data_IF_284109517474
#
_entry.id   IF_284109517474
#
_cell.length_a   1.000
_cell.length_b   1.000
_cell.length_c   1.000
_cell.angle_alpha   90.00
_cell.angle_beta   90.00
_cell.angle_gamma   90.00
#
_symmetry.space_group_name_H-M   'P 1'
#
loop_
_entity.id
_entity.type
_entity.pdbx_description
1 polymer ?
#
# COMPACT_ATOMS: atom_id res chain seq x y z
N UNK A 1 -5.70 -5.39 23.72
CA UNK A 1 -5.34 -4.27 22.39
C UNK A 1 -4.00 -4.22 21.94
N UNK A 2 -3.84 -3.55 20.49
CA UNK A 2 -2.99 -3.99 19.50
C UNK A 2 -1.65 -2.85 19.72
N UNK A 3 -1.00 -3.41 20.11
CA UNK A 3 0.49 -2.22 19.79
C UNK A 3 0.28 -1.70 18.36
N UNK A 4 -0.14 -0.36 18.50
CA UNK A 4 0.02 0.50 17.30
C UNK A 4 2.08 0.31 17.00
N UNK A 5 2.13 -0.01 15.73
CA UNK A 5 3.42 0.65 15.42
C UNK A 5 5.11 -0.56 15.23
N UNK A 6 4.89 -0.89 14.07
CA UNK A 6 6.44 -0.59 13.82
C UNK A 6 6.30 -1.51 12.20
N UNK A 7 6.66 -0.80 11.27
CA UNK A 7 7.87 -0.98 9.90
C UNK A 7 9.28 -0.35 10.49
N UNK A 8 10.37 -1.01 9.49
CA UNK A 8 11.79 -0.27 9.43
C UNK A 8 11.60 1.13 8.88
N UNK A 9 11.49 2.18 9.47
CA UNK A 9 11.60 3.36 8.89
C UNK A 9 10.91 4.45 9.57
N UNK A 10 11.27 5.39 9.64
CA UNK A 10 10.81 6.79 10.65
C UNK A 10 9.26 7.04 10.13
N UNK A 11 8.88 6.84 8.94
CA UNK A 11 7.53 6.71 7.89
C UNK A 11 6.50 6.01 9.10
N UNK A 12 5.63 6.84 9.48
CA UNK A 12 4.32 6.70 10.10
C UNK A 12 2.98 6.39 9.32
N UNK A 13 2.22 5.64 9.00
CA UNK A 13 0.79 5.46 8.44
C UNK A 13 0.41 4.46 9.83
N UNK A 14 -1.35 4.99 9.88
CA UNK A 14 -2.49 4.42 10.30
C UNK A 14 -3.34 4.03 9.41
N UNK A 15 -4.37 2.84 9.32
CA UNK A 15 -4.58 2.54 8.70
C UNK A 15 -6.13 1.77 9.53
N UNK A 16 -7.02 2.62 9.05
CA UNK A 16 -8.57 1.44 9.40
C UNK A 16 -9.22 1.24 8.13
N UNK A 17 -10.39 0.01 8.60
CA UNK A 17 -10.70 -0.05 7.76
C UNK A 17 -12.34 -0.46 8.46
N UNK A 18 -13.49 0.52 7.70
CA UNK A 18 -14.54 -0.16 7.99
C UNK A 18 -15.61 -0.88 6.86
N UNK A 19 -16.28 -1.85 8.02
CA UNK A 19 -16.27 -3.08 7.15
C UNK A 19 -17.83 -3.24 6.64
N UNK A 20 -18.53 -4.27 5.88
CA UNK A 20 -18.91 -4.22 5.10
C UNK A 20 -20.35 -3.55 5.84
N UNK A 21 -20.16 -2.00 5.20
CA UNK A 21 -21.64 -1.15 5.39
C UNK A 21 -22.55 -1.05 4.06
N UNK A 22 -24.25 -0.55 4.39
CA UNK A 22 -24.89 -0.52 3.38
C UNK A 22 -24.25 0.61 2.55
N UNK A 23 -24.14 0.21 0.95
CA UNK A 23 -23.77 1.42 0.33
C UNK A 23 -24.86 2.66 0.18
N UNK A 24 -24.04 3.94 0.04
CA UNK A 24 -25.20 4.78 -0.33
C UNK A 24 -25.90 5.19 -2.16
N UNK A 25 -26.94 4.73 -1.99
CA UNK A 25 -27.92 4.49 -3.50
C UNK A 25 -27.17 5.32 -4.95
N UNK A 26 -26.29 6.22 -4.35
CA UNK A 26 -25.41 7.05 -5.24
C UNK A 26 -24.21 6.35 -5.89
N UNK A 27 -23.50 5.57 -5.43
CA UNK A 27 -22.50 4.65 -5.48
C UNK A 27 -22.60 3.46 -5.24
N UNK A 28 -23.86 2.69 -4.93
CA UNK A 28 -24.45 1.45 -5.02
C UNK A 28 -23.64 0.83 -6.48
N UNK A 29 -22.73 -0.48 -6.04
CA UNK A 29 -22.72 -1.50 -7.39
C UNK A 29 -23.17 -2.27 -7.27
N UNK A 30 -24.58 -3.22 -8.01
CA UNK A 30 -25.10 -4.14 -8.09
C UNK A 30 -24.17 -5.80 -7.83
N UNK A 31 -23.14 -5.58 -9.19
CA UNK A 31 -22.06 -6.57 -9.03
C UNK A 31 -21.29 -7.08 -7.98
N UNK A 32 -20.60 -6.25 -7.41
CA UNK A 32 -19.14 -5.47 -6.11
C UNK A 32 -19.44 -4.69 -5.43
N UNK A 33 -18.78 -4.71 -4.83
CA UNK A 33 -18.62 -4.04 -3.17
C UNK A 33 -17.78 -2.87 -3.48
N UNK A 34 -18.21 -1.57 -3.35
CA UNK A 34 -17.96 -0.42 -3.57
C UNK A 34 -16.55 -0.05 -2.38
N UNK A 35 -15.48 0.50 -3.43
CA UNK A 35 -14.45 0.29 -2.45
C UNK A 35 -13.89 1.65 -2.50
N UNK A 36 -13.59 2.13 -0.94
CA UNK A 36 -13.56 3.92 -1.06
C UNK A 36 -12.12 3.86 -0.11
N UNK A 37 -11.26 5.19 -0.62
CA UNK A 37 -9.88 4.79 0.00
C UNK A 37 -9.76 6.28 0.41
N UNK A 38 -9.66 6.47 1.28
CA UNK A 38 -9.29 8.27 1.74
C UNK A 38 -7.72 8.34 2.63
N UNK A 39 -6.75 9.11 2.25
CA UNK A 39 -6.34 9.36 2.65
C UNK A 39 -5.89 10.69 2.90
N UNK A 40 -5.47 10.73 4.46
CA UNK A 40 -5.47 12.16 5.27
C UNK A 40 -4.40 12.14 5.61
N UNK A 41 -3.48 13.51 5.11
CA UNK A 41 -2.14 13.93 5.13
C UNK A 41 -1.83 14.37 7.20
N UNK A 42 -0.87 14.39 7.56
CA UNK A 42 -0.72 14.43 8.82
C UNK A 42 -0.92 16.38 8.79
N UNK A 43 -0.71 17.05 7.76
CA UNK A 43 -0.74 18.76 8.31
C UNK A 43 -1.82 18.97 7.01
N UNK A 44 -2.51 19.94 7.07
CA UNK A 44 -3.21 20.68 6.21
C UNK A 44 -4.96 19.37 5.46
N UNK A 45 -5.66 20.38 4.64
CA UNK A 45 -6.72 19.02 3.57
C UNK A 45 -6.01 18.57 2.94
N UNK A 46 -6.69 17.71 2.19
CA UNK A 46 -6.18 16.42 1.56
C UNK A 46 -6.33 16.87 0.24
N UNK A 47 -5.10 17.67 -0.97
CA UNK A 47 -5.12 18.45 -2.18
C UNK A 47 -4.75 17.59 -3.01
N UNK A 48 -4.88 17.78 -4.60
CA UNK A 48 -4.89 17.47 -5.80
C UNK A 48 -3.61 15.70 -5.58
N UNK A 49 -2.48 15.74 -5.00
CA UNK A 49 -1.85 14.81 -5.08
C UNK A 49 -1.81 13.74 -3.91
N UNK A 50 -2.93 13.61 -2.76
CA UNK A 50 -3.11 13.14 -2.42
C UNK A 50 -4.87 12.59 -2.30
N UNK A 51 -5.56 13.12 -3.57
CA UNK A 51 -6.49 12.49 -4.55
C UNK A 51 -5.84 11.31 -5.26
N UNK A 52 -4.58 11.45 -5.79
CA UNK A 52 -3.91 10.80 -6.83
C UNK A 52 -3.49 9.58 -6.49
N UNK A 53 -3.14 9.42 -5.05
CA UNK A 53 -2.51 9.20 -4.33
C UNK A 53 -3.79 7.69 -3.66
N UNK A 54 -4.81 8.35 -3.82
CA UNK A 54 -5.93 7.70 -3.32
C UNK A 54 -6.58 7.21 -4.05
N UNK A 55 -6.83 7.70 -5.44
CA UNK A 55 -6.88 6.65 -6.62
C UNK A 55 -6.10 5.32 -7.16
N UNK A 56 -4.66 5.49 -6.76
CA UNK A 56 -3.77 4.31 -7.08
C UNK A 56 -3.63 3.30 -5.79
N UNK A 57 -3.91 3.97 -4.68
CA UNK A 57 -4.33 2.80 -3.72
C UNK A 57 -5.62 2.17 -4.04
N UNK A 58 -6.75 3.00 -4.22
CA UNK A 58 -8.37 2.03 -4.85
C UNK A 58 -8.15 0.95 -5.88
N UNK A 59 -7.68 1.74 -6.78
CA UNK A 59 -7.21 0.38 -7.65
C UNK A 59 -6.58 -0.90 -7.14
N UNK A 60 -4.93 -0.46 -6.73
CA UNK A 60 -4.79 -1.88 -6.03
C UNK A 60 -5.66 -2.33 -4.97
N UNK A 61 -6.65 -2.08 -4.25
CA UNK A 61 -7.62 -2.73 -3.08
C UNK A 61 -8.80 -3.13 -3.75
N UNK A 62 -8.61 -2.63 -4.87
CA UNK A 62 -9.76 -3.09 -5.47
C UNK A 62 -9.79 -4.74 -6.36
N UNK A 63 -8.39 -4.47 -7.09
CA UNK A 63 -7.82 -6.08 -7.56
C UNK A 63 -7.65 -6.75 -7.01
N UNK A 64 -7.29 -6.59 -5.41
CA UNK A 64 -6.97 -7.86 -4.13
C UNK A 64 -8.61 -7.83 -3.56
N UNK A 65 -9.29 -7.36 -3.50
CA UNK A 65 -10.69 -7.77 -2.97
C UNK A 65 -11.59 -8.45 -3.14
N UNK A 66 -12.08 -9.39 -3.26
CA UNK A 66 -13.26 -10.24 -3.70
C UNK A 66 -14.53 -9.58 -4.01
N UNK A 67 -14.54 -8.36 -4.07
CA UNK A 67 -15.91 -7.65 -4.54
C UNK A 67 -17.15 -8.24 -4.56
N UNK A 68 -16.99 -9.64 -5.18
CA UNK A 68 -18.19 -9.99 -6.04
C UNK A 68 -19.07 -11.05 -4.85
N UNK A 69 -18.30 -10.74 -3.48
CA UNK A 69 -18.76 -11.81 -2.48
C UNK A 69 -19.63 -10.77 -1.20
N UNK A 70 -19.95 -9.50 -2.00
CA UNK A 70 -20.55 -8.56 -0.80
C UNK A 70 -21.13 -7.43 -1.91
N UNK A 71 -21.94 -7.87 -2.53
CA UNK A 71 -22.75 -6.90 -3.81
C UNK A 71 -23.75 -6.22 -3.16
N UNK A 72 -23.59 -4.45 -3.18
CA UNK A 72 -24.57 -3.53 -2.49
C UNK A 72 -23.75 -3.47 -1.18
N UNK A 73 -22.77 -3.66 -0.84
CA UNK A 73 -22.17 -3.10 0.26
C UNK A 73 -20.61 -2.18 -0.11
N UNK A 74 -20.27 -1.53 0.93
CA UNK A 74 -19.78 -0.22 0.75
C UNK A 74 -18.32 -1.05 1.58
N UNK A 75 -17.52 -0.28 1.40
CA UNK A 75 -16.22 -0.59 2.51
C UNK A 75 -15.18 0.69 2.18
N UNK A 76 -14.75 1.17 3.56
CA UNK A 76 -13.56 2.40 2.98
C UNK A 76 -12.74 1.77 4.42
N UNK A 77 -11.72 2.90 3.69
CA UNK A 77 -10.42 2.59 3.79
C UNK A 77 -9.54 3.67 4.29
N UNK A 78 -9.77 3.79 5.39
CA UNK A 78 -8.99 5.40 6.02
C UNK A 78 -7.45 5.21 6.73
N UNK A 79 -6.74 5.88 5.94
CA UNK A 79 -5.01 5.91 5.75
C UNK A 79 -4.64 7.36 6.58
N UNK A 80 -4.16 7.62 7.75
CA UNK A 80 -4.18 8.42 8.36
C UNK A 80 -2.49 8.66 8.96
N UNK A 81 -1.81 9.31 7.76
CA UNK A 81 -0.31 9.65 8.34
C UNK A 81 -0.02 10.42 9.18
N UNK A 82 0.39 9.37 9.97
CA UNK A 82 1.45 10.09 11.14
C UNK A 82 2.39 10.80 11.18
N UNK A 83 3.59 10.36 10.46
CA UNK A 83 4.94 10.62 10.22
C UNK A 83 5.34 10.43 8.58
N UNK A 84 5.93 11.31 8.01
CA UNK A 84 6.28 10.85 6.83
C UNK A 84 7.48 11.51 6.79
N UNK A 85 8.78 10.39 6.71
CA UNK A 85 10.06 10.16 6.62
C UNK A 85 10.55 9.30 5.47
N UNK A 86 10.03 9.45 4.44
CA UNK A 86 10.33 8.74 3.22
C UNK A 86 9.23 7.61 2.87
N UNK A 87 8.74 7.84 1.27
CA UNK A 87 8.51 6.06 0.95
C UNK A 87 6.83 6.07 1.52
N UNK A 88 5.98 7.58 1.42
CA UNK A 88 5.08 7.14 1.96
C UNK A 88 3.37 6.01 1.43
N UNK A 89 4.43 5.92 -0.02
CA UNK A 89 3.36 4.82 -0.47
C UNK A 89 3.50 3.94 -0.52
N UNK A 90 4.75 3.32 -0.62
CA UNK A 90 4.95 2.28 0.35
C UNK A 90 4.25 1.87 1.45
N UNK A 91 3.97 2.17 2.37
CA UNK A 91 3.70 2.56 3.72
C UNK A 91 1.97 2.20 3.52
N UNK A 92 1.66 3.42 3.33
CA UNK A 92 0.08 3.12 2.96
C UNK A 92 -0.47 1.68 2.32
N UNK A 93 0.14 1.17 1.18
CA UNK A 93 -0.16 0.25 0.43
C UNK A 93 -0.20 -0.92 1.68
N UNK A 94 1.20 -1.41 2.56
CA UNK A 94 1.56 -2.19 3.44
C UNK A 94 0.09 -2.13 4.33
N UNK A 95 0.25 -0.73 5.06
CA UNK A 95 -0.95 -0.62 5.67
C UNK A 95 -2.34 -1.03 5.62
N UNK A 96 -2.83 -0.50 4.61
CA UNK A 96 -4.14 -0.91 3.47
C UNK A 96 -4.31 -2.36 3.76
N UNK A 97 -3.19 -3.15 3.05
CA UNK A 97 -3.26 -4.70 3.26
C UNK A 97 -2.91 -5.36 4.32
N UNK A 98 -2.87 -4.91 5.62
CA UNK A 98 -2.53 -5.20 6.96
C UNK A 98 -4.19 -5.13 7.52
N UNK A 99 -4.75 -3.99 7.12
CA UNK A 99 -5.79 -3.37 7.63
C UNK A 99 -7.19 -4.23 6.98
N UNK A 100 -6.85 -4.56 5.70
CA UNK A 100 -7.56 -6.08 4.86
C UNK A 100 -7.76 -6.75 5.40
N UNK A 101 -6.57 -7.04 5.32
CA UNK A 101 -6.24 -8.42 6.54
C UNK A 101 -7.02 -8.85 7.81
N UNK A 102 -6.84 -8.27 8.48
CA UNK A 102 -7.30 -7.98 9.84
C UNK A 102 -8.75 -7.65 9.93
N UNK A 103 -9.67 -6.91 8.45
CA UNK A 103 -11.10 -7.13 8.53
C UNK A 103 -11.67 -8.16 8.28
N UNK A 104 -10.89 -9.50 8.35
CA UNK A 104 -11.42 -10.57 7.71
C UNK A 104 -12.23 -10.18 6.31
N UNK A 105 -11.98 -9.34 5.20
CA UNK A 105 -12.93 -9.41 3.75
C UNK A 105 -11.91 -10.57 3.24
N UNK A 106 -12.72 -11.27 2.22
CA UNK A 106 -12.62 -12.18 1.43
C UNK A 106 -11.24 -11.38 0.27
N UNK A 107 -9.92 -11.98 0.29
CA UNK A 107 -9.10 -11.38 -0.58
C UNK A 107 -8.64 -12.52 -1.48
N UNK A 108 -8.34 -11.95 -2.81
CA UNK A 108 -7.62 -13.27 -3.69
C UNK A 108 -6.35 -13.11 -3.00
N UNK A 109 -5.59 -12.40 -2.91
CA UNK A 109 -3.77 -12.48 -2.65
C UNK A 109 -3.70 -11.34 -1.41
N UNK A 110 -2.60 -11.50 -0.73
CA UNK A 110 -1.76 -10.30 0.05
C UNK A 110 -0.92 -9.18 -0.81
N UNK A 111 -1.02 -8.22 -1.01
CA UNK A 111 -0.05 -7.07 -1.74
C UNK A 111 1.09 -6.35 -0.97
N UNK A 112 2.55 -6.15 -0.65
CA UNK A 112 3.20 -4.98 -0.71
C UNK A 112 3.02 -4.05 -1.42
N UNK A 113 3.50 -2.99 -1.04
CA UNK A 113 4.43 -1.98 -1.55
C UNK A 113 5.98 -1.79 -1.40
N UNK A 114 6.57 -1.45 -2.58
CA UNK A 114 7.99 -1.11 -1.95
C UNK A 114 8.59 -0.22 -2.84
N UNK A 115 9.44 0.97 -2.06
CA UNK A 115 9.92 2.08 -3.26
C UNK A 115 10.94 2.30 -3.11
N UNK A 116 11.93 2.45 -4.17
CA UNK A 116 13.51 2.16 -4.93
C UNK A 116 13.54 3.43 -5.31
N UNK A 117 14.64 3.77 -4.56
CA UNK A 117 15.14 5.56 -5.18
C UNK A 117 16.71 5.37 -5.83
N UNK A 118 16.55 5.58 -7.18
CA UNK A 118 17.95 5.58 -8.19
C UNK A 118 18.53 6.90 -7.24
N UNK A 119 19.40 6.95 -7.09
CA UNK A 119 20.27 7.75 -6.95
C UNK A 119 21.21 8.31 -8.05
N UNK A 120 21.89 9.74 -7.97
CA UNK A 120 22.35 9.92 -9.27
C UNK A 120 23.89 9.50 -9.92
N UNK A 121 24.67 8.84 -8.56
CA UNK A 121 25.46 7.92 -8.46
C UNK A 121 25.32 6.32 -9.24
N UNK A 122 24.06 6.41 -10.10
CA UNK A 122 23.57 4.78 -10.56
C UNK A 122 23.15 4.16 -9.53
N UNK A 123 22.94 4.44 -8.24
CA UNK A 123 23.06 3.60 -6.86
C UNK A 123 21.74 3.09 -6.40
N UNK A 124 21.41 2.19 -5.89
CA UNK A 124 20.02 2.00 -6.09
C UNK A 124 19.61 1.41 -4.67
N UNK A 125 18.82 2.44 -3.51
CA UNK A 125 18.48 2.10 -2.28
C UNK A 125 16.79 1.75 -2.54
N UNK A 126 16.47 0.92 -1.60
CA UNK A 126 15.53 -0.06 -1.70
C UNK A 126 15.02 0.83 0.17
N UNK A 127 13.43 1.60 0.13
CA UNK A 127 12.69 1.89 1.00
C UNK A 127 13.68 3.00 1.60
N UNK A 128 14.09 4.17 0.58
CA UNK A 128 14.60 5.72 0.66
C UNK A 128 14.20 6.42 1.64
N UNK A 129 15.07 7.07 2.40
CA UNK A 129 14.37 8.26 4.04
C UNK A 129 14.22 9.69 2.81
N UNK A 130 13.45 10.71 3.55
CA UNK A 130 12.82 11.36 2.80
C UNK A 130 14.31 12.59 2.29
N UNK A 131 15.61 12.24 2.76
CA UNK A 131 16.33 12.84 2.15
C UNK A 131 17.05 12.39 1.10
N UNK A 132 17.29 10.85 0.84
CA UNK A 132 17.59 10.25 -0.28
C UNK A 132 16.55 10.36 -1.28
N UNK A 133 15.18 10.12 -1.03
CA UNK A 133 14.15 10.47 -1.95
C UNK A 133 14.31 12.15 -2.68
N UNK A 134 14.60 13.01 -1.97
CA UNK A 134 14.59 14.53 -2.27
C UNK A 134 16.36 14.90 -3.32
N UNK A 135 17.47 13.87 -2.84
CA UNK A 135 18.61 13.92 -3.91
C UNK A 135 18.47 12.66 -5.12
N UNK A 136 17.78 12.00 -4.54
CA UNK A 136 17.39 10.82 -5.84
C UNK A 136 17.23 11.05 -7.19
N UNK A 137 17.71 10.64 -8.51
CA UNK A 137 17.32 11.30 -9.62
C UNK A 137 16.20 10.91 -9.78
N UNK A 138 15.72 9.29 -9.92
CA UNK A 138 14.51 8.68 -9.75
C UNK A 138 14.32 8.25 -8.63
N UNK A 139 12.20 7.88 -8.44
CA UNK A 139 11.99 7.20 -7.47
C UNK A 139 10.52 6.74 -8.06
N UNK A 140 10.58 5.23 -7.64
CA UNK A 140 9.78 4.49 -8.25
C UNK A 140 9.37 3.67 -7.04
N UNK A 141 7.71 3.44 -7.00
CA UNK A 141 6.93 2.42 -6.18
C UNK A 141 6.23 1.78 -6.94
N UNK A 142 6.36 -0.01 -6.26
CA UNK A 142 5.74 -0.60 -7.05
C UNK A 142 4.83 -2.00 -5.75
N UNK A 143 3.65 -2.17 -6.36
CA UNK A 143 2.54 -2.55 -5.36
C UNK A 143 2.75 -4.20 -6.05
N UNK A 144 3.25 -5.05 -5.50
CA UNK A 144 3.22 -6.28 -5.77
C UNK A 144 2.54 -7.45 -4.93
N UNK A 145 1.72 -8.11 -5.72
CA UNK A 145 0.83 -9.38 -4.95
C UNK A 145 1.73 -10.62 -5.32
N UNK A 146 1.41 -11.09 -3.61
CA UNK A 146 2.21 -12.07 -3.27
C UNK A 146 2.24 -13.47 -3.65
N UNK A 147 0.66 -14.08 -4.34
CA UNK A 147 0.51 -14.85 -4.68
C UNK A 147 0.79 -15.40 -6.21
N UNK A 148 1.14 -14.52 -7.06
CA UNK A 148 1.48 -14.47 -8.40
C UNK A 148 2.72 -13.70 -9.03
N UNK A 149 3.91 -12.42 -7.67
CA UNK A 149 4.59 -11.91 -7.97
C UNK A 149 3.80 -11.12 -9.00
N UNK A 150 3.06 -10.59 -9.54
CA UNK A 150 2.22 -9.68 -10.41
C UNK A 150 2.77 -8.73 -9.92
N UNK A 151 2.78 -7.57 -10.70
CA UNK A 151 2.76 -5.95 -10.71
C UNK A 151 1.80 -5.66 -10.48
N UNK A 152 0.80 -4.70 -9.49
CA UNK A 152 -0.27 -4.24 -9.17
C UNK A 152 -0.17 -2.92 -9.29
N UNK A 153 0.58 -2.11 -9.50
CA UNK A 153 0.86 -0.74 -9.55
C UNK A 153 2.23 -0.44 -9.86
N UNK A 154 2.51 0.60 -10.71
CA UNK A 154 3.93 1.32 -10.23
C UNK A 154 3.56 2.76 -10.39
N UNK A 155 4.35 2.95 -10.08
CA UNK A 155 4.69 4.70 -9.79
C UNK A 155 6.09 5.27 -9.89
N UNK A 156 6.54 6.12 -11.14
CA UNK A 156 7.53 5.95 -11.67
C UNK A 156 7.80 7.69 -11.32
N UNK A 157 8.28 8.57 -10.73
CA UNK A 157 8.97 9.88 -10.59
C UNK A 157 10.34 10.53 -11.03
N UNK A 158 10.75 11.01 -11.76
CA UNK A 158 11.68 11.30 -12.13
C UNK A 158 12.36 10.81 -13.37
N UNK A 159 13.34 10.37 -13.90
CA UNK A 159 13.90 10.03 -15.19
C UNK A 159 14.77 8.78 -15.33
N UNK A 160 14.33 7.26 -15.71
CA UNK A 160 15.05 6.42 -15.17
C UNK A 160 15.10 5.72 -16.70
N UNK A 161 15.86 4.37 -16.70
CA UNK A 161 16.43 3.75 -18.10
C UNK A 161 15.77 2.08 -17.77
N UNK A 162 15.18 1.96 -18.89
CA UNK A 162 14.37 0.27 -18.86
C UNK A 162 15.32 -0.62 -18.10
N UNK A 163 16.52 -0.61 -18.33
CA UNK A 163 17.24 -1.21 -17.89
C UNK A 163 17.17 -1.13 -15.98
N UNK A 164 17.24 -0.14 -15.46
CA UNK A 164 17.12 0.33 -14.12
C UNK A 164 16.06 0.28 -13.65
N UNK A 165 14.41 0.72 -14.00
CA UNK A 165 13.42 -0.07 -13.77
C UNK A 165 13.26 -1.53 -13.84
N UNK A 166 13.36 -2.18 -14.50
CA UNK A 166 13.49 -3.93 -14.29
C UNK A 166 14.41 -4.01 -13.64
N UNK A 167 15.96 -3.59 -12.75
CA UNK A 167 16.53 -3.65 -11.71
C UNK A 167 16.23 -3.74 -10.85
N UNK A 168 15.03 -2.60 -10.55
CA UNK A 168 14.31 -2.16 -9.29
C UNK A 168 13.18 -3.06 -9.29
N UNK A 169 12.86 -3.50 -9.91
CA UNK A 169 11.50 -4.25 -10.02
C UNK A 169 12.07 -5.58 -9.53
N UNK A 170 13.33 -6.33 -10.14
CA UNK A 170 13.46 -7.39 -9.33
C UNK A 170 14.13 -7.50 -8.34
N UNK A 171 14.61 -6.19 -7.45
CA UNK A 171 15.25 -5.83 -6.09
C UNK A 171 14.21 -5.82 -5.48
N UNK A 172 12.66 -5.58 -5.96
CA UNK A 172 11.56 -5.34 -5.47
C UNK A 172 10.80 -6.27 -5.23
N UNK A 173 10.90 -7.23 -5.76
CA UNK A 173 10.29 -8.72 -5.72
C UNK A 173 11.24 -9.36 -4.78
N UNK A 174 12.52 -9.01 -4.99
CA UNK A 174 13.28 -9.86 -3.62
C UNK A 174 12.79 -9.55 -2.06
N UNK A 175 12.56 -8.05 -1.87
CA UNK A 175 12.62 -7.67 -1.14
C UNK A 175 10.72 -8.01 -0.23
N UNK A 176 10.00 -7.83 -1.49
CA UNK A 176 8.54 -8.37 -1.25
C UNK A 176 8.10 -9.71 -0.75
N UNK A 177 9.27 -10.12 -1.06
CA UNK A 177 9.21 -12.20 -0.12
C UNK A 177 9.24 -12.22 1.43
N UNK A 178 10.23 -11.31 1.77
CA UNK A 178 10.76 -10.73 3.19
C UNK A 178 9.64 -10.21 3.87
N UNK A 179 8.97 -9.12 3.03
CA UNK A 179 7.38 -8.65 3.85
C UNK A 179 6.37 -9.25 3.76
N UNK A 180 6.13 -10.33 3.01
CA UNK A 180 4.78 -11.63 3.20
C UNK A 180 5.29 -12.39 3.56
N UNK A 181 6.46 -12.76 3.98
CA UNK A 181 6.99 -13.93 5.37
C UNK A 181 6.82 -12.72 6.62
N UNK A 182 6.98 -11.59 6.88
CA UNK A 182 6.86 -10.58 8.26
C UNK A 182 5.32 -10.68 8.17
N UNK A 183 4.53 -10.08 7.44
CA UNK A 183 2.94 -10.24 7.78
C UNK A 183 2.39 -11.81 7.88
N UNK A 184 3.01 -13.14 7.26
CA UNK A 184 2.57 -14.23 7.98
C UNK A 184 2.54 -14.60 9.44
N UNK A 185 4.52 -14.00 9.64
CA UNK A 185 4.35 -14.14 10.90
C UNK A 185 3.79 -13.31 12.01
N UNK A 186 3.46 -12.51 11.60
CA UNK A 186 2.75 -11.40 12.30
C UNK A 186 1.08 -11.62 12.91
N UNK A 187 0.34 -12.23 11.69
CA UNK A 187 -0.67 -12.84 11.53
C UNK A 187 -0.33 -14.07 12.70
N UNK A 188 0.47 -15.32 12.16
CA UNK A 188 0.33 -16.35 13.07
C UNK A 188 0.75 -15.85 14.68
N UNK A 189 1.43 -14.84 15.10
CA UNK A 189 1.91 -14.14 16.30
C UNK A 189 0.40 -13.98 17.47
N UNK A 190 -0.83 -13.07 16.30
CA UNK A 190 -1.55 -12.80 16.92
C UNK A 190 -2.79 -13.87 16.91
N UNK A 191 -2.74 -14.61 16.29
CA UNK A 191 -3.85 -16.14 15.88
C UNK A 191 -3.45 -17.15 17.53
N UNK A 192 -2.18 -17.25 17.32
CA UNK A 192 -1.28 -18.17 18.55
C UNK A 192 -1.94 -18.03 20.12
N UNK A 193 -2.02 -16.53 20.43
CA UNK A 193 -2.17 -16.21 21.93
C UNK A 193 -3.75 -16.75 22.10
N UNK A 194 -4.42 -16.79 21.34
CA UNK A 194 -6.05 -16.83 21.39
C UNK A 194 -6.24 -18.49 21.52
#
# INVERSE_FOLDING_TARGET
RIPPWIPPGDTSVLAGLYGPTEAKASREQPDKATLEVLLRPKTGLPGVLERSREQLLRQSCQEVVLGGLHPRTSVTVVLQVLNDAGSLLSCCLNAACVALLDSGLPLSCLFCGVTCALQPDGSLTLDPNSQQEQTARAVLTFAIAGASKKLLMATTKGSCTVEEMQQCLAAAQKVSEAIFQFYRDCARRRYSKS
#
